data_IF_853466986107
#
_entry.id   IF_853466986107
#
_cell.length_a   1.000
_cell.length_b   1.000
_cell.length_c   1.000
_cell.angle_alpha   90.00
_cell.angle_beta   90.00
_cell.angle_gamma   90.00
#
_symmetry.space_group_name_H-M   'P 1'
#
loop_
_entity.id
_entity.type
_entity.pdbx_description
1 polymer ?
#
# COMPACT_ATOMS: atom_id res chain seq x y z
N UNK A 1 -27.88 -19.72 -17.60
CA UNK A 1 -27.97 -20.20 -16.18
C UNK A 1 -28.00 -18.76 -15.24
N UNK A 2 -28.79 -18.34 -14.03
CA UNK A 2 -29.12 -17.16 -13.67
C UNK A 2 -27.72 -16.65 -12.90
N UNK A 3 -27.69 -15.08 -13.53
CA UNK A 3 -26.16 -14.62 -13.13
C UNK A 3 -26.63 -13.49 -11.87
N UNK A 4 -27.43 -14.01 -11.40
CA UNK A 4 -27.41 -13.19 -10.06
C UNK A 4 -27.45 -13.73 -8.68
N UNK A 5 -26.64 -13.04 -7.89
CA UNK A 5 -26.04 -13.94 -6.32
C UNK A 5 -27.42 -14.30 -5.69
N UNK A 6 -27.20 -15.93 -4.77
CA UNK A 6 -28.25 -15.87 -4.09
C UNK A 6 -28.33 -14.69 -3.37
N UNK A 7 -29.97 -14.32 -3.27
CA UNK A 7 -30.78 -13.49 -2.03
C UNK A 7 -30.14 -13.21 -0.69
N UNK A 8 -28.86 -12.59 -0.58
CA UNK A 8 -28.68 -12.82 0.66
C UNK A 8 -29.02 -12.44 1.89
N UNK A 9 -29.23 -12.75 3.03
CA UNK A 9 -30.29 -12.15 4.24
C UNK A 9 -29.81 -10.76 4.52
N UNK A 10 -30.66 -9.71 4.16
CA UNK A 10 -30.17 -8.09 4.67
C UNK A 10 -30.76 -7.86 6.18
N UNK A 11 -29.84 -8.06 7.27
CA UNK A 11 -29.49 -7.44 8.16
C UNK A 11 -30.37 -5.61 8.50
N UNK A 12 -30.96 -6.12 9.51
CA UNK A 12 -31.39 -4.14 9.62
C UNK A 12 -31.61 -4.04 11.33
N UNK A 13 -30.77 -3.16 11.46
CA UNK A 13 -31.14 -2.15 12.68
C UNK A 13 -31.13 -0.93 12.81
N UNK A 14 -32.13 -0.43 13.60
CA UNK A 14 -32.27 0.73 14.05
C UNK A 14 -31.51 1.97 14.64
N UNK A 15 -30.27 2.50 14.48
CA UNK A 15 -29.12 3.11 15.04
C UNK A 15 -29.96 4.84 15.24
N UNK A 16 -29.67 5.02 17.02
CA UNK A 16 -29.86 6.44 17.20
C UNK A 16 -28.75 7.67 16.70
N UNK A 17 -29.96 8.58 15.74
CA UNK A 17 -29.16 9.38 14.66
C UNK A 17 -27.84 10.64 15.89
N UNK A 18 -26.92 10.99 15.64
CA UNK A 18 -26.36 12.19 16.25
C UNK A 18 -26.97 13.11 16.68
N UNK A 19 -27.40 13.64 17.74
CA UNK A 19 -27.89 14.90 18.27
C UNK A 19 -27.55 16.24 17.65
N UNK A 20 -26.66 16.09 17.04
CA UNK A 20 -25.57 17.44 16.20
C UNK A 20 -26.49 17.53 14.41
N UNK A 21 -27.08 16.17 14.27
CA UNK A 21 -27.68 15.52 12.74
C UNK A 21 -28.94 15.46 12.87
N UNK A 22 -29.92 15.95 13.96
CA UNK A 22 -30.97 15.58 14.22
C UNK A 22 -31.74 17.43 13.73
N UNK A 23 -31.98 17.48 12.52
CA UNK A 23 -32.70 18.57 11.69
C UNK A 23 -34.10 18.71 13.55
N UNK A 24 -33.97 20.06 13.82
CA UNK A 24 -34.45 20.88 15.02
C UNK A 24 -36.54 20.57 14.68
N UNK A 25 -36.65 19.71 14.10
CA UNK A 25 -38.39 19.60 13.98
C UNK A 25 -39.00 19.18 15.35
N UNK A 26 -39.41 20.84 15.54
CA UNK A 26 -40.21 21.17 16.61
C UNK A 26 -41.33 20.77 16.39
N UNK A 27 -41.99 19.67 17.09
CA UNK A 27 -43.14 18.90 16.85
C UNK A 27 -44.08 19.02 18.26
N UNK A 28 -44.85 19.45 18.57
CA UNK A 28 -45.71 19.83 19.67
C UNK A 28 -45.72 18.71 21.00
N UNK A 29 -45.54 17.71 20.72
CA UNK A 29 -45.43 16.22 21.69
C UNK A 29 -44.16 15.33 21.65
N UNK A 30 -43.93 15.93 22.62
CA UNK A 30 -42.13 15.24 22.84
C UNK A 30 -41.09 15.20 22.06
N UNK A 31 -39.65 15.08 22.69
CA UNK A 31 -39.01 14.67 21.43
C UNK A 31 -39.09 13.68 21.22
N UNK A 32 -39.30 12.85 20.10
CA UNK A 32 -39.54 11.47 19.21
C UNK A 32 -37.18 11.74 19.08
N UNK A 33 -36.86 10.58 19.59
CA UNK A 33 -35.41 10.27 19.09
C UNK A 33 -35.54 9.48 17.96
N UNK A 34 -35.31 10.06 16.53
CA UNK A 34 -34.84 10.08 15.17
C UNK A 34 -34.02 8.89 15.29
N UNK A 35 -34.46 7.71 14.87
CA UNK A 35 -33.49 6.83 13.72
C UNK A 35 -33.24 6.49 12.79
N UNK A 36 -32.35 6.02 12.28
CA UNK A 36 -31.98 5.57 11.50
C UNK A 36 -32.24 4.40 10.91
N UNK A 37 -32.58 3.51 9.97
CA UNK A 37 -32.28 2.48 9.44
C UNK A 37 -31.20 1.90 9.01
N UNK A 38 -30.06 1.37 9.85
CA UNK A 38 -29.23 0.49 8.79
C UNK A 38 -28.96 -0.59 8.47
N UNK A 39 -28.26 -1.37 7.24
CA UNK A 39 -28.62 -2.18 6.81
C UNK A 39 -27.35 -3.05 6.36
N UNK A 40 -26.81 -4.34 6.80
CA UNK A 40 -25.88 -4.85 6.14
C UNK A 40 -26.03 -6.60 6.06
N UNK A 41 -24.90 -6.52 5.42
CA UNK A 41 -25.36 -8.14 4.53
C UNK A 41 -24.02 -8.96 6.05
N UNK A 42 -24.50 -10.18 5.98
CA UNK A 42 -23.14 -11.62 7.20
C UNK A 42 -21.93 -11.36 5.63
N UNK A 43 -21.23 -10.70 5.90
CA UNK A 43 -19.93 -11.53 5.53
C UNK A 43 -19.38 -12.65 5.21
N UNK A 44 -19.07 -13.16 6.23
CA UNK A 44 -18.87 -14.50 5.73
C UNK A 44 -19.78 -15.41 4.36
N UNK A 45 -21.73 -15.05 4.80
CA UNK A 45 -22.53 -15.67 3.65
C UNK A 45 -22.02 -15.23 2.25
N UNK A 46 -21.77 -13.79 2.15
CA UNK A 46 -21.43 -13.03 0.82
C UNK A 46 -20.23 -13.31 0.40
N UNK A 47 -19.20 -13.41 1.38
CA UNK A 47 -18.23 -14.07 0.89
C UNK A 47 -18.05 -15.14 -0.08
N UNK A 48 -18.74 -16.24 0.98
CA UNK A 48 -18.97 -18.00 0.51
C UNK A 48 -19.56 -17.72 -0.30
N UNK A 49 -20.51 -17.14 -0.51
CA UNK A 49 -21.60 -17.16 -1.97
C UNK A 49 -21.18 -16.28 -3.39
N UNK A 50 -20.03 -15.69 -3.49
CA UNK A 50 -18.99 -14.84 -4.28
C UNK A 50 -18.01 -15.93 -4.21
N UNK A 51 -17.53 -16.84 -3.39
CA UNK A 51 -16.69 -17.80 -4.04
C UNK A 51 -17.24 -18.82 -4.13
N UNK A 52 -18.19 -19.37 -3.75
CA UNK A 52 -19.36 -20.43 -4.31
C UNK A 52 -19.53 -20.38 -6.07
N UNK A 53 -19.47 -19.19 -6.57
CA UNK A 53 -20.04 -18.73 -7.78
C UNK A 53 -19.51 -19.03 -8.87
N UNK A 54 -18.94 -20.30 -9.24
CA UNK A 54 -18.08 -20.37 -10.80
C UNK A 54 -17.83 -19.52 -11.69
N UNK A 55 -19.27 -18.64 -12.08
CA UNK A 55 -18.72 -17.58 -12.97
C UNK A 55 -18.13 -16.21 -12.53
N UNK A 56 -17.99 -15.74 -11.38
CA UNK A 56 -17.63 -14.90 -10.56
C UNK A 56 -16.60 -15.04 -10.47
N UNK A 57 -16.24 -16.49 -10.02
CA UNK A 57 -14.39 -16.61 -9.61
C UNK A 57 -13.89 -16.70 -10.96
N UNK A 58 -14.48 -16.84 -12.33
CA UNK A 58 -13.94 -16.56 -13.56
C UNK A 58 -14.02 -15.14 -13.49
N UNK A 59 -14.41 -14.06 -13.16
CA UNK A 59 -14.32 -12.82 -13.09
C UNK A 59 -13.54 -11.82 -12.57
N UNK A 60 -13.05 -12.46 -11.13
CA UNK A 60 -12.25 -12.04 -10.50
C UNK A 60 -10.74 -11.88 -10.93
N UNK A 61 -10.34 -10.98 -10.71
CA UNK A 61 -8.51 -10.61 -10.71
C UNK A 61 -7.78 -11.94 -10.01
N UNK A 62 -6.70 -12.35 -10.37
CA UNK A 62 -6.01 -13.03 -9.29
C UNK A 62 -4.67 -12.84 -9.68
N UNK A 63 -3.63 -12.92 -8.74
CA UNK A 63 -2.13 -11.76 -9.14
C UNK A 63 -1.79 -10.77 -8.33
N UNK A 64 -0.94 -10.44 -9.48
CA UNK A 64 -0.16 -8.99 -9.10
C UNK A 64 -1.03 -7.77 -10.25
N UNK A 65 -0.91 -6.97 -9.94
CA UNK A 65 -1.85 -5.74 -10.77
C UNK A 65 -1.10 -5.72 -12.38
N UNK A 66 -1.74 -4.82 -13.53
CA UNK A 66 -1.18 -5.51 -14.55
C UNK A 66 -1.01 -3.77 -14.98
N UNK A 67 0.34 -3.58 -15.38
CA UNK A 67 0.63 -2.16 -15.80
C UNK A 67 0.23 -2.29 -17.50
N UNK A 68 -0.36 -1.98 -18.01
CA UNK A 68 -0.59 -1.60 -19.75
C UNK A 68 -0.47 -0.67 -20.49
N UNK A 69 -0.77 -0.59 -21.55
CA UNK A 69 -0.56 0.78 -22.04
C UNK A 69 -1.77 1.23 -22.54
N UNK A 70 -2.79 0.39 -22.05
CA UNK A 70 -4.33 1.10 -22.16
C UNK A 70 -5.64 0.32 -21.32
N UNK A 71 -5.09 0.69 -20.11
CA UNK A 71 -6.00 0.14 -18.75
C UNK A 71 -7.62 -0.24 -19.50
N UNK A 72 -8.83 -0.84 -19.05
CA UNK A 72 -9.69 -1.46 -19.25
C UNK A 72 -10.08 -1.28 -17.96
N UNK A 73 -9.70 -2.21 -16.86
CA UNK A 73 -10.33 -2.49 -15.70
C UNK A 73 -9.54 -1.91 -14.47
N UNK A 74 -9.97 -2.06 -13.35
CA UNK A 74 -9.79 -0.94 -12.16
C UNK A 74 -7.86 -1.79 -11.74
N UNK A 75 -7.76 -3.27 -11.62
CA UNK A 75 -6.66 -3.40 -11.73
C UNK A 75 -5.50 -3.65 -12.60
N UNK A 76 -5.68 -3.02 -13.81
CA UNK A 76 -5.02 -1.81 -15.09
C UNK A 76 -4.52 -0.95 -14.42
N UNK A 77 -5.07 -0.39 -12.99
CA UNK A 77 -4.90 0.70 -12.29
C UNK A 77 -3.23 0.95 -11.87
N UNK A 78 -2.48 2.10 -12.05
CA UNK A 78 -1.69 2.38 -10.84
C UNK A 78 -2.46 2.60 -9.07
N UNK A 79 -3.34 3.05 -8.90
CA UNK A 79 -3.89 3.33 -7.63
C UNK A 79 -4.05 1.61 -7.23
N UNK A 80 -4.38 0.97 -7.77
CA UNK A 80 -4.42 -0.64 -7.85
C UNK A 80 -2.68 -1.14 -7.38
N UNK A 81 -1.95 -0.79 -7.69
CA UNK A 81 -1.20 -1.34 -7.82
C UNK A 81 -0.03 -0.81 -6.50
N UNK A 82 -0.64 0.20 -6.11
CA UNK A 82 -0.12 1.38 -5.09
C UNK A 82 -0.60 1.33 -3.88
N UNK A 83 -1.66 0.05 -3.27
CA UNK A 83 -1.94 -0.21 -1.78
C UNK A 83 -1.71 -1.48 -1.93
N UNK A 84 -1.52 -1.73 -0.93
CA UNK A 84 -1.12 -2.75 0.24
C UNK A 84 -2.37 -3.71 0.45
N UNK A 85 -3.70 -3.45 0.37
CA UNK A 85 -5.06 -3.97 0.49
C UNK A 85 -5.25 -4.66 -0.71
N UNK A 86 -5.12 -4.78 -2.01
CA UNK A 86 -4.94 -4.88 -3.57
C UNK A 86 -4.88 -5.89 -4.17
N UNK A 87 -3.73 -6.52 -3.58
CA UNK A 87 -2.95 -7.77 -3.76
C UNK A 87 -3.23 -8.97 -3.80
N UNK A 88 -4.21 -9.68 -4.71
CA UNK A 88 -4.62 -10.88 -4.67
C UNK A 88 -4.03 -12.12 -4.92
N UNK A 89 -2.79 -12.35 -3.90
CA UNK A 89 -1.56 -13.46 -3.61
C UNK A 89 -0.63 -13.66 -4.23
N UNK A 90 -0.22 -12.71 -5.46
CA UNK A 90 1.09 -12.62 -5.70
C UNK A 90 1.90 -11.38 -5.01
N UNK A 91 3.32 -11.53 -5.02
CA UNK A 91 4.47 -10.67 -4.09
C UNK A 91 5.01 -10.42 -5.28
N UNK A 92 5.53 -9.08 -4.97
CA UNK A 92 6.87 -8.97 -5.43
C UNK A 92 8.11 -9.20 -4.25
N UNK A 93 9.09 -9.85 -4.80
CA UNK A 93 10.29 -10.40 -3.80
C UNK A 93 11.47 -9.58 -4.45
N UNK A 94 12.36 -9.58 -2.91
CA UNK A 94 13.87 -8.96 -2.87
C UNK A 94 14.85 -10.17 -3.84
N UNK A 95 15.93 -9.88 -3.71
CA UNK A 95 16.80 -10.98 -4.15
C UNK A 95 16.89 -12.06 -2.83
N UNK A 96 16.64 -11.62 -1.71
CA UNK A 96 16.79 -12.82 -0.63
C UNK A 96 15.19 -12.72 -0.09
N UNK A 97 14.22 -13.11 -1.37
CA UNK A 97 12.74 -13.58 -0.80
C UNK A 97 12.26 -13.00 0.14
N UNK A 98 13.01 -11.70 0.28
CA UNK A 98 11.61 -10.70 1.30
C UNK A 98 10.42 -10.40 0.41
N UNK A 99 8.88 -10.55 0.78
CA UNK A 99 7.79 -9.86 0.55
C UNK A 99 8.46 -8.31 0.65
N UNK A 100 8.17 -7.53 -0.73
CA UNK A 100 7.93 -6.23 -0.78
C UNK A 100 6.72 -5.93 -1.07
N UNK A 101 6.40 -3.89 -0.39
CA UNK A 101 4.68 -3.67 -0.46
C UNK A 101 4.89 -2.30 -0.65
N UNK A 102 4.15 -1.93 -1.46
CA UNK A 102 3.79 -0.43 -1.37
C UNK A 102 3.92 0.09 0.23
N UNK A 103 4.73 1.55 0.26
CA UNK A 103 5.10 2.46 1.50
C UNK A 103 6.53 2.02 2.03
N UNK A 104 7.02 0.36 1.58
CA UNK A 104 8.45 -0.07 1.94
C UNK A 104 9.47 0.74 1.56
N UNK A 105 10.52 1.33 2.28
CA UNK A 105 12.03 1.60 2.13
C UNK A 105 12.28 0.51 1.70
N UNK A 106 13.31 0.89 0.50
CA UNK A 106 14.41 -0.17 0.13
C UNK A 106 15.60 0.03 -0.31
N UNK A 107 16.51 -0.95 -0.66
CA UNK A 107 17.62 -0.52 -0.51
C UNK A 107 17.97 -1.69 -2.04
N UNK A 108 18.31 -0.83 -3.17
CA UNK A 108 18.34 -1.43 -4.50
C UNK A 108 19.85 -0.65 -4.94
N UNK A 109 19.97 -1.36 -6.66
CA UNK A 109 20.80 -0.99 -7.01
C UNK A 109 19.59 -0.54 -8.53
N UNK A 110 20.53 0.61 -9.06
CA UNK A 110 19.60 0.93 -10.06
C UNK A 110 20.98 1.40 -11.60
N UNK A 111 21.12 0.86 -12.64
CA UNK A 111 21.84 1.07 -13.68
C UNK A 111 21.38 2.71 -14.42
N UNK A 112 19.91 3.25 -14.24
CA UNK A 112 19.24 4.30 -14.85
C UNK A 112 19.30 5.47 -14.58
N UNK A 113 19.28 5.72 -13.19
CA UNK A 113 19.76 7.08 -12.27
C UNK A 113 20.81 7.74 -12.65
N UNK A 114 20.35 8.63 -13.99
CA UNK A 114 21.28 9.47 -14.26
C UNK A 114 21.25 11.15 -13.16
N UNK A 115 20.03 11.37 -12.66
CA UNK A 115 19.93 12.64 -11.76
C UNK A 115 21.03 12.84 -10.76
N UNK A 116 21.32 11.41 -9.70
CA UNK A 116 22.17 11.35 -8.69
C UNK A 116 23.34 10.36 -8.73
N UNK A 117 24.56 10.35 -8.59
CA UNK A 117 25.98 9.38 -8.88
C UNK A 117 25.70 8.00 -8.23
N UNK A 118 24.55 8.15 -7.02
CA UNK A 118 24.70 7.06 -6.36
C UNK A 118 23.57 6.84 -5.42
N UNK A 119 22.29 6.79 -5.95
CA UNK A 119 21.29 6.46 -5.35
C UNK A 119 21.06 5.09 -5.16
N UNK A 120 21.03 4.80 -4.39
CA UNK A 120 20.85 3.39 -3.52
C UNK A 120 19.42 3.37 -2.78
N UNK A 121 18.88 3.71 -2.36
CA UNK A 121 17.23 4.13 -1.57
C UNK A 121 16.01 4.77 -2.05
N UNK A 122 15.31 4.25 -1.21
CA UNK A 122 13.67 4.72 -2.21
C UNK A 122 12.17 4.39 -1.34
N UNK A 123 11.47 4.78 -1.46
CA UNK A 123 10.02 4.02 -1.41
C UNK A 123 9.44 3.47 -2.27
N UNK A 124 9.02 2.31 -1.89
CA UNK A 124 8.06 1.98 -2.98
C UNK A 124 6.87 2.31 -3.32
N UNK A 125 6.34 3.21 -4.06
CA UNK A 125 5.11 3.41 -3.94
C UNK A 125 3.76 2.93 -5.16
N UNK A 126 4.43 1.46 -5.51
CA UNK A 126 3.85 0.61 -6.73
C UNK A 126 4.45 -0.18 -6.75
N UNK A 127 3.67 -1.50 -7.24
CA UNK A 127 3.87 -2.99 -7.41
C UNK A 127 2.63 -4.20 -8.41
N UNK A 128 3.53 -4.26 -9.61
CA UNK A 128 3.01 -4.84 -10.55
C UNK A 128 3.95 -5.68 -11.42
N UNK A 129 2.94 -6.48 -12.44
CA UNK A 129 3.40 -6.66 -13.74
C UNK A 129 3.04 -6.23 -14.91
N UNK A 130 4.53 -5.76 -15.51
CA UNK A 130 4.80 -5.07 -16.58
C UNK A 130 3.80 -5.90 -17.74
N UNK A 131 3.31 -4.95 -18.52
CA UNK A 131 2.82 -5.65 -19.97
C UNK A 131 2.50 -5.07 -20.86
N UNK A 132 3.31 -3.71 -20.38
CA UNK A 132 3.21 -2.57 -21.98
C UNK A 132 4.42 -3.19 -23.22
N UNK A 133 3.24 -3.45 -24.30
CA UNK A 133 4.31 -3.74 -25.36
C UNK A 133 5.86 -3.31 -25.76
N UNK A 134 6.49 -2.03 -25.05
CA UNK A 134 7.55 -1.52 -25.39
C UNK A 134 7.97 -1.57 -24.73
N UNK A 135 8.16 -1.79 -23.58
CA UNK A 135 8.96 -1.90 -22.05
C UNK A 135 9.65 -2.64 -22.39
N UNK A 136 11.08 -2.93 -21.40
CA UNK A 136 12.62 -3.28 -21.45
C UNK A 136 11.69 -4.35 -20.04
N UNK A 137 10.95 -4.29 -19.51
CA UNK A 137 10.51 -5.00 -18.55
C UNK A 137 9.19 -5.90 -18.70
N UNK A 138 8.95 -5.87 -20.23
CA UNK A 138 7.55 -6.61 -20.46
C UNK A 138 7.35 -8.13 -19.85
N UNK A 139 6.67 -8.57 -19.09
CA UNK A 139 5.98 -9.60 -18.43
C UNK A 139 7.26 -9.71 -16.84
N UNK A 140 7.71 -8.54 -16.30
CA UNK A 140 8.44 -8.80 -15.37
C UNK A 140 8.05 -8.11 -14.11
N UNK A 141 8.04 -8.16 -12.97
CA UNK A 141 7.65 -7.57 -11.77
C UNK A 141 8.32 -6.23 -11.72
N UNK A 142 7.77 -5.58 -11.82
CA UNK A 142 8.05 -3.90 -11.55
C UNK A 142 7.79 -3.17 -10.06
N UNK A 143 8.34 -2.21 -9.78
CA UNK A 143 8.27 -1.44 -8.91
C UNK A 143 8.25 -0.04 -9.13
N UNK A 144 7.50 1.16 -8.90
CA UNK A 144 7.76 2.06 -8.79
C UNK A 144 8.31 2.74 -7.16
N UNK A 145 9.76 3.38 -7.44
CA UNK A 145 10.23 3.67 -6.23
C UNK A 145 10.45 5.46 -6.03
N UNK A 146 10.04 6.40 -5.57
CA UNK A 146 10.70 7.36 -5.04
C UNK A 146 11.91 7.74 -4.42
N UNK A 147 12.88 8.47 -4.91
CA UNK A 147 13.86 8.17 -4.43
C UNK A 147 14.05 8.87 -3.18
N UNK A 148 14.65 8.51 -2.21
CA UNK A 148 15.36 8.84 -1.13
C UNK A 148 16.87 9.03 -1.11
N UNK A 149 17.47 10.15 -0.91
CA UNK A 149 18.86 10.59 -1.25
C UNK A 149 19.55 11.12 0.11
N UNK A 150 20.22 11.54 0.52
CA UNK A 150 20.91 11.79 1.34
C UNK A 150 20.94 13.89 0.93
N UNK A 151 20.53 14.30 2.03
CA UNK A 151 20.89 15.63 1.98
C UNK A 151 21.93 16.55 1.34
N UNK A 152 23.13 16.05 1.65
CA UNK A 152 24.55 16.47 1.26
C UNK A 152 24.68 16.41 -0.04
N UNK A 153 23.26 15.32 -0.97
CA UNK A 153 23.78 15.71 -2.19
C UNK A 153 22.70 16.18 -2.64
N UNK A 154 21.87 17.15 -2.40
CA UNK A 154 21.43 18.69 -3.06
C UNK A 154 22.17 19.54 -3.21
N UNK A 155 21.63 19.85 -4.86
CA UNK A 155 22.45 21.24 -4.78
C UNK A 155 22.18 22.27 -4.36
N UNK A 156 21.20 22.28 -3.24
CA UNK A 156 20.92 23.70 -2.34
C UNK A 156 21.58 23.64 -0.99
N UNK A 157 22.01 24.48 -0.44
CA UNK A 157 22.62 24.74 0.91
C UNK A 157 21.22 24.78 1.82
N UNK A 158 20.95 23.81 2.46
CA UNK A 158 19.23 23.97 3.27
C UNK A 158 19.64 23.53 4.55
N UNK A 159 19.19 24.30 5.76
CA UNK A 159 19.43 24.28 7.07
C UNK A 159 19.43 23.02 7.64
N UNK A 160 19.53 21.68 7.20
CA UNK A 160 19.60 20.05 7.52
C UNK A 160 20.67 19.96 7.93
N UNK A 161 20.31 18.91 8.81
CA UNK A 161 21.74 18.30 9.10
C UNK A 161 22.16 17.17 8.20
N UNK A 162 23.31 17.20 8.36
CA UNK A 162 24.29 16.35 7.02
C UNK A 162 24.19 14.85 7.04
N UNK A 163 23.08 14.53 7.68
CA UNK A 163 23.02 12.66 8.07
C UNK A 163 21.49 12.67 7.59
N UNK A 164 20.59 13.65 7.34
CA UNK A 164 19.65 13.37 7.34
C UNK A 164 18.94 12.54 5.89
N UNK A 165 17.89 11.86 5.54
CA UNK A 165 17.82 11.99 4.09
C UNK A 165 16.22 12.38 3.73
N UNK A 166 16.59 12.55 2.60
CA UNK A 166 15.31 13.76 2.39
C UNK A 166 14.59 12.70 0.83
N UNK A 167 13.35 13.08 1.45
CA UNK A 167 12.53 11.85 0.21
C UNK A 167 12.24 12.77 -1.55
N UNK A 168 12.16 12.32 -2.51
CA UNK A 168 12.43 13.44 -3.76
C UNK A 168 11.15 12.93 -4.55
N UNK A 169 10.07 13.76 -4.36
CA UNK A 169 8.20 13.02 -4.39
C UNK A 169 8.11 13.47 -5.91
N UNK A 170 8.62 14.26 -6.98
CA UNK A 170 8.60 14.20 -7.91
C UNK A 170 9.50 13.43 -8.59
N UNK A 171 10.19 12.71 -7.96
CA UNK A 171 11.26 11.79 -9.25
C UNK A 171 10.79 10.56 -8.83
N UNK A 172 10.31 9.81 -9.33
CA UNK A 172 9.86 7.63 -9.34
C UNK A 172 11.12 7.41 -10.10
N UNK A 173 11.37 6.48 -10.04
CA UNK A 173 12.17 5.17 -10.82
C UNK A 173 11.54 4.02 -11.23
N UNK A 174 11.33 3.18 -12.09
CA UNK A 174 11.10 2.05 -12.19
C UNK A 174 12.28 0.96 -12.39
N UNK A 175 11.93 -0.01 -11.64
CA UNK A 175 13.19 -0.73 -11.38
C UNK A 175 12.64 -2.37 -11.22
N UNK A 176 13.26 -3.64 -11.35
CA UNK A 176 12.57 -4.49 -11.39
C UNK A 176 12.87 -4.89 -9.85
N UNK A 177 12.24 -6.40 -8.90
CA UNK A 177 11.96 -6.86 -7.91
C UNK A 177 13.57 -7.89 -7.55
N UNK A 178 13.98 -8.00 -8.32
CA UNK A 178 15.17 -8.46 -8.37
C UNK A 178 16.69 -7.59 -8.40
N UNK A 179 16.75 -6.18 -8.53
CA UNK A 179 17.33 -5.41 -8.00
C UNK A 179 17.07 -5.15 -6.72
N UNK A 180 16.54 -5.49 -5.67
CA UNK A 180 15.97 -5.43 -4.77
C UNK A 180 16.76 -5.80 -3.53
N UNK A 181 17.59 -5.32 -2.99
CA UNK A 181 18.61 -5.53 -1.61
C UNK A 181 18.08 -5.97 -0.57
N UNK A 182 17.47 -5.24 0.14
CA UNK A 182 16.74 -5.35 1.12
C UNK A 182 15.34 -4.59 1.29
N UNK A 183 14.94 -4.40 2.33
CA UNK A 183 14.01 -3.77 2.86
C UNK A 183 14.83 -2.93 4.03
N UNK A 184 14.41 -1.27 4.22
CA UNK A 184 15.12 -0.78 5.29
C UNK A 184 14.40 -0.02 6.27
N UNK A 185 14.77 -0.04 7.61
CA UNK A 185 13.86 0.78 8.91
C UNK A 185 13.89 2.45 8.39
N UNK A 186 13.04 3.37 7.64
CA UNK A 186 13.07 4.66 7.63
C UNK A 186 11.45 4.73 7.79
N UNK A 187 11.54 6.07 8.67
CA UNK A 187 10.13 6.99 8.95
C UNK A 187 10.05 8.18 8.29
N UNK A 188 8.94 8.71 7.84
CA UNK A 188 8.65 9.63 7.12
C UNK A 188 8.65 10.78 8.69
N UNK A 189 9.09 12.01 8.68
CA UNK A 189 8.71 12.90 9.56
C UNK A 189 8.20 14.17 9.07
N UNK A 190 6.58 14.20 9.48
CA UNK A 190 5.91 15.22 8.93
C UNK A 190 5.99 16.31 9.71
N UNK A 191 7.17 16.74 10.58
CA UNK A 191 7.22 17.52 11.70
C UNK A 191 5.57 18.02 12.16
N UNK A 192 5.07 17.14 12.51
CA UNK A 192 3.74 16.88 13.37
C UNK A 192 4.08 16.72 14.89
N UNK A 193 4.49 17.98 15.15
CA UNK A 193 4.45 17.91 16.62
C UNK A 193 3.35 18.26 17.24
N UNK A 194 3.13 17.62 18.66
CA UNK A 194 1.88 18.26 19.38
C UNK A 194 2.63 19.54 19.78
N UNK A 195 1.64 20.85 19.14
CA UNK A 195 2.44 22.09 19.84
C UNK A 195 1.80 21.67 21.45
N UNK A 196 2.79 21.10 22.05
CA UNK A 196 3.17 21.38 23.88
C UNK A 196 3.56 22.37 24.13
N UNK A 197 3.34 23.36 24.80
CA UNK A 197 4.52 24.73 24.44
C UNK A 197 5.66 24.00 26.16
N UNK A 198 6.99 23.97 25.54
CA UNK A 198 8.47 23.50 26.04
C UNK A 198 8.55 22.36 25.95
N UNK A 199 8.80 21.71 25.03
CA UNK A 199 10.72 21.66 25.57
C UNK A 199 11.44 20.58 23.61
N UNK A 200 12.08 21.13 23.15
CA UNK A 200 12.75 20.77 21.90
C UNK A 200 13.43 19.46 22.34
N UNK A 201 13.36 18.17 21.52
CA UNK A 201 13.78 17.38 21.79
C UNK A 201 14.75 17.11 20.16
N UNK A 202 15.79 16.74 20.09
CA UNK A 202 16.45 16.02 18.78
C UNK A 202 16.27 14.78 18.82
N UNK A 203 16.67 14.10 17.40
CA UNK A 203 16.92 12.53 17.47
C UNK A 203 18.34 12.26 16.55
N UNK A 204 19.24 11.66 17.13
CA UNK A 204 20.25 10.95 16.86
C UNK A 204 20.14 9.66 16.15
N UNK A 205 20.57 9.32 15.27
CA UNK A 205 20.87 7.97 14.53
C UNK A 205 21.49 7.19 15.77
N UNK A 206 21.11 6.30 16.79
CA UNK A 206 21.28 5.21 17.18
C UNK A 206 20.91 3.68 16.90
N UNK A 207 21.76 3.13 15.99
CA UNK A 207 21.58 1.84 15.91
C UNK A 207 20.78 1.24 14.35
N UNK A 208 21.80 1.21 13.54
CA UNK A 208 21.25 0.49 12.50
C UNK A 208 21.53 -1.09 13.12
N UNK A 209 20.94 -2.05 13.48
CA UNK A 209 20.94 -2.90 13.77
C UNK A 209 20.91 -3.98 13.10
N UNK A 210 21.59 -4.62 11.91
CA UNK A 210 21.40 -5.71 11.54
C UNK A 210 21.33 -7.07 12.66
N UNK A 211 19.50 -7.47 11.65
CA UNK A 211 19.01 -8.75 12.74
C UNK A 211 18.83 -9.81 11.85
N UNK A 212 20.54 -10.55 11.80
CA UNK A 212 19.81 -11.40 10.31
C UNK A 212 18.55 -12.53 11.35
N UNK A 213 17.56 -12.57 10.72
CA UNK A 213 16.76 -13.59 11.20
C UNK A 213 17.03 -15.10 10.99
N UNK A 214 17.25 -15.64 12.13
CA UNK A 214 17.51 -17.38 12.17
C UNK A 214 16.89 -18.00 11.45
N UNK A 215 17.31 -18.91 10.83
CA UNK A 215 17.10 -20.40 10.47
C UNK A 215 15.87 -21.34 10.45
N UNK A 216 14.89 -20.62 9.49
CA UNK A 216 13.88 -21.51 9.45
C UNK A 216 14.29 -22.92 8.79
N UNK A 217 14.34 -23.72 9.76
CA UNK A 217 14.64 -25.12 9.82
C UNK A 217 13.65 -25.67 9.12
N UNK A 218 13.67 -26.25 8.54
CA UNK A 218 12.95 -27.41 7.35
C UNK A 218 12.14 -28.35 8.35
N UNK A 219 11.32 -28.30 7.97
CA UNK A 219 10.37 -30.19 8.12
C UNK A 219 9.69 -30.32 7.16
N UNK A 220 10.59 -30.87 6.22
CA UNK A 220 9.42 -31.60 4.71
C UNK A 220 8.58 -33.05 6.25
N UNK A 221 7.70 -33.31 6.20
CA UNK A 221 6.75 -34.74 7.08
C UNK A 221 6.16 -35.06 5.51
N UNK A 222 6.89 -36.35 4.82
CA UNK A 222 6.11 -36.90 3.90
C UNK A 222 4.07 -37.25 4.49
N UNK A 223 3.52 -37.50 3.93
CA UNK A 223 2.58 -38.22 3.99
C UNK A 223 1.80 -37.90 2.04
#
# INVERSE_FOLDING_TARGET
>A
MCNELPMLLLHQCDIDMPKHIQSTERSATGRKQVKSPQFWYDLDQLFSAILQSQERMNTLHFGMVEYLDNPQELWHSRAWGSSVCTVSGEYALSRYNQIIFPGDFIEFTSMACTLFDDVHYGQVTFVGVDKQLRSIHYGKTVLTVQLVILSSCLPVDLDMNRCEFVLIEDNCLEIEDCSVHARVDMALDHGLQPVSPTSLKLWSMDGITWKPDTQLTSKCSHY
#
